data_IF_675418173378
#
_entry.id   IF_675418173378
#
_cell.length_a   1.000
_cell.length_b   1.000
_cell.length_c   1.000
_cell.angle_alpha   90.00
_cell.angle_beta   90.00
_cell.angle_gamma   90.00
#
_symmetry.space_group_name_H-M   'P 1'
#
loop_
_entity.id
_entity.type
_entity.pdbx_description
1 polymer ?
#
# COMPACT_ATOMS: atom_id res chain seq x y z
N UNK A 1 -11.71 3.00 -19.63
CA UNK A 1 -10.30 3.38 -19.64
C UNK A 1 -10.06 2.27 -20.37
N UNK A 2 -10.12 1.18 -21.21
CA UNK A 2 -9.69 0.78 -22.30
C UNK A 2 -10.31 1.58 -23.56
N UNK A 3 -11.75 1.64 -23.26
CA UNK A 3 -12.58 2.36 -24.51
C UNK A 3 -12.20 3.81 -24.76
N UNK A 4 -11.14 4.28 -24.28
CA UNK A 4 -10.76 5.47 -23.75
C UNK A 4 -9.36 5.47 -24.74
N UNK A 5 -8.87 4.22 -24.70
CA UNK A 5 -7.68 4.14 -25.88
C UNK A 5 -6.45 3.74 -24.64
N UNK A 6 -6.61 3.56 -23.47
CA UNK A 6 -5.57 3.16 -22.71
C UNK A 6 -4.87 1.94 -22.27
N UNK A 7 -4.06 1.29 -22.77
CA UNK A 7 -3.59 0.09 -22.15
C UNK A 7 -3.77 0.12 -20.76
N UNK A 8 -3.81 -1.26 -19.62
CA UNK A 8 -3.43 -0.70 -18.36
C UNK A 8 -2.83 -2.29 -18.36
N UNK A 9 -1.57 -2.29 -17.06
CA UNK A 9 -1.24 -2.92 -16.45
C UNK A 9 -1.09 -2.97 -15.03
N UNK A 10 -1.74 -4.35 -14.56
CA UNK A 10 -1.07 -4.16 -12.66
C UNK A 10 0.00 -5.22 -12.58
N UNK A 11 0.77 -4.96 -11.94
CA UNK A 11 1.75 -5.39 -11.60
C UNK A 11 1.58 -6.58 -10.61
N UNK A 12 2.06 -7.92 -10.73
CA UNK A 12 2.29 -8.71 -9.45
C UNK A 12 3.76 -8.87 -9.20
N UNK A 13 3.71 -8.07 -7.55
CA UNK A 13 4.71 -7.65 -6.90
C UNK A 13 5.72 -8.59 -6.55
N UNK A 14 7.24 -8.70 -6.83
CA UNK A 14 8.54 -9.79 -6.07
C UNK A 14 7.42 -10.58 -5.25
N UNK A 15 8.30 -11.49 -5.24
CA UNK A 15 7.37 -12.68 -4.00
C UNK A 15 5.67 -12.99 -4.21
N UNK A 16 5.00 -12.31 -5.12
CA UNK A 16 3.63 -12.73 -5.44
C UNK A 16 3.72 -13.60 -6.30
N UNK A 17 3.62 -14.82 -6.82
CA UNK A 17 3.71 -15.79 -7.54
C UNK A 17 5.36 -16.49 -8.07
N UNK A 18 6.27 -15.76 -7.57
CA UNK A 18 7.38 -15.99 -7.65
C UNK A 18 8.74 -15.76 -6.62
N UNK A 19 9.59 -16.06 -6.73
CA UNK A 19 10.80 -16.75 -5.46
C UNK A 19 11.21 -15.30 -4.69
N UNK A 20 10.75 -15.42 -3.53
CA UNK A 20 11.06 -14.27 -3.04
C UNK A 20 9.98 -13.89 -1.55
N UNK A 21 10.22 -12.77 -1.19
CA UNK A 21 8.85 -12.13 -0.13
C UNK A 21 8.24 -10.66 -1.01
N UNK A 22 6.98 -10.87 -0.75
CA UNK A 22 6.12 -9.67 -1.11
C UNK A 22 6.84 -8.56 0.02
N UNK A 23 7.33 -7.22 -0.64
CA UNK A 23 8.23 -5.95 -0.22
C UNK A 23 6.52 -5.11 0.58
N UNK A 24 5.78 -5.74 1.19
CA UNK A 24 4.55 -4.78 1.63
C UNK A 24 4.43 -3.58 2.28
N UNK A 25 4.51 -2.64 1.83
CA UNK A 25 4.33 -1.44 2.02
C UNK A 25 5.82 -0.64 2.47
N UNK A 26 6.75 -1.56 1.58
CA UNK A 26 8.05 -1.40 1.31
C UNK A 26 8.18 -0.19 -0.06
N UNK A 27 8.03 1.24 0.40
CA UNK A 27 8.13 1.89 -1.47
C UNK A 27 9.39 2.04 -2.18
N UNK A 28 9.75 1.39 -2.10
CA UNK A 28 10.93 1.38 -3.19
C UNK A 28 10.94 0.30 -3.89
N UNK A 29 10.68 -1.00 -3.44
CA UNK A 29 10.20 -2.31 -3.97
C UNK A 29 9.05 -1.97 -4.47
N UNK A 30 7.74 -1.36 -3.96
CA UNK A 30 6.82 -1.40 -4.90
C UNK A 30 6.58 -0.15 -5.73
N UNK A 31 7.28 0.57 -5.62
CA UNK A 31 7.36 1.68 -6.58
C UNK A 31 8.54 1.07 -7.84
N UNK A 32 9.55 0.31 -7.63
CA UNK A 32 10.02 0.04 -8.63
C UNK A 32 9.44 -1.21 -9.51
N UNK A 33 9.04 -2.56 -8.92
CA UNK A 33 8.24 -2.91 -9.37
C UNK A 33 6.35 -2.36 -10.59
N UNK A 34 6.03 -1.78 -9.90
CA UNK A 34 4.84 -0.57 -10.97
C UNK A 34 5.83 -0.01 -11.87
N UNK A 35 6.85 0.40 -11.79
CA UNK A 35 7.61 1.07 -13.14
C UNK A 35 7.79 0.15 -13.57
N UNK A 36 8.72 -0.82 -13.30
CA UNK A 36 8.96 -1.74 -14.44
C UNK A 36 7.87 -3.00 -14.76
N UNK A 37 6.51 -2.79 -14.47
CA UNK A 37 5.31 -3.17 -15.45
C UNK A 37 4.90 -2.46 -16.50
N UNK A 38 5.09 -1.20 -16.27
CA UNK A 38 4.82 -0.75 -17.07
C UNK A 38 6.11 -0.16 -18.52
N UNK A 39 7.50 -0.69 -17.39
CA UNK A 39 8.96 -0.63 -18.83
C UNK A 39 7.96 -2.30 -19.95
N UNK A 40 7.57 -2.88 -19.26
CA UNK A 40 7.12 -3.68 -19.35
C UNK A 40 5.90 -4.18 -20.71
N UNK A 41 5.19 -3.73 -20.50
CA UNK A 41 3.67 -3.15 -21.55
C UNK A 41 4.52 -2.64 -22.98
N UNK A 42 5.60 -1.51 -22.17
CA UNK A 42 5.56 -0.21 -23.51
C UNK A 42 6.69 -1.51 -24.60
N UNK A 43 7.07 -2.60 -23.78
CA UNK A 43 7.62 -4.01 -24.82
C UNK A 43 6.94 -5.30 -25.66
N UNK A 44 5.75 -4.56 -25.51
CA UNK A 44 4.27 -5.52 -26.00
C UNK A 44 3.96 -4.77 -26.97
N UNK A 45 4.45 -5.08 -28.27
CA UNK A 45 4.03 -4.81 -29.72
C UNK A 45 2.85 -4.44 -30.19
N UNK A 46 1.87 -5.73 -30.00
CA UNK A 46 0.60 -5.26 -29.96
C UNK A 46 -0.30 -4.87 -28.96
N UNK A 47 0.43 -4.37 -27.80
CA UNK A 47 -0.19 -3.46 -27.19
C UNK A 47 0.02 -1.59 -27.53
N UNK A 48 0.68 -1.56 -28.27
CA UNK A 48 0.81 -0.56 -29.08
C UNK A 48 0.87 0.76 -28.12
N UNK A 49 1.84 0.51 -26.36
CA UNK A 49 1.62 1.45 -25.48
C UNK A 49 2.86 2.28 -25.68
N UNK A 50 2.36 3.44 -25.21
CA UNK A 50 3.51 5.00 -25.44
C UNK A 50 3.78 4.76 -23.93
N UNK A 51 5.31 5.73 -23.78
CA UNK A 51 5.96 6.03 -22.71
C UNK A 51 5.04 7.28 -21.95
N UNK A 52 4.01 7.67 -22.45
CA UNK A 52 3.04 8.67 -21.29
C UNK A 52 2.15 7.50 -20.47
N UNK A 53 2.51 7.69 -19.47
CA UNK A 53 1.60 7.02 -18.28
C UNK A 53 0.94 7.71 -17.00
N UNK A 54 -0.16 7.24 -16.60
CA UNK A 54 -0.60 7.61 -15.80
C UNK A 54 -0.65 6.67 -14.24
N UNK A 55 -0.20 6.81 -12.93
CA UNK A 55 -0.22 6.42 -12.27
C UNK A 55 -1.27 6.29 -11.25
N UNK A 56 -2.38 4.97 -10.85
CA UNK A 56 -2.79 4.73 -9.84
C UNK A 56 -3.09 3.42 -9.39
N UNK A 57 -3.67 3.96 -8.00
CA UNK A 57 -3.67 2.94 -7.26
C UNK A 57 -4.56 3.24 -5.74
N UNK A 58 -5.21 2.15 -5.19
CA UNK A 58 -6.01 2.29 -3.93
C UNK A 58 -5.22 1.67 -2.97
N UNK A 59 -5.21 2.40 -1.46
CA UNK A 59 -4.80 1.16 -0.43
C UNK A 59 -3.34 1.79 -0.52
N UNK A 60 -2.86 0.14 -0.59
CA UNK A 60 -1.62 -0.13 -0.04
C UNK A 60 -0.91 0.17 -1.88
N UNK A 61 -1.74 -0.20 -3.18
CA UNK A 61 -1.87 0.30 -4.45
C UNK A 61 -1.04 2.11 -4.71
N UNK A 62 -2.43 2.76 -3.92
CA UNK A 62 -2.37 4.02 -3.57
C UNK A 62 -0.95 4.49 -2.92
N UNK A 63 -0.20 3.58 -2.12
CA UNK A 63 0.89 4.17 -1.19
C UNK A 63 2.53 3.45 -2.34
N UNK A 64 1.96 2.36 -3.40
CA UNK A 64 2.80 2.38 -4.52
C UNK A 64 3.11 2.87 -5.01
N UNK A 65 1.87 3.48 -5.99
CA UNK A 65 1.53 4.67 -6.63
C UNK A 65 2.44 6.11 -6.60
N UNK A 66 2.45 6.34 -5.26
CA UNK A 66 3.08 7.66 -5.16
C UNK A 66 4.76 7.05 -4.49
N UNK A 67 4.84 6.35 -4.24
CA UNK A 67 6.30 6.07 -4.40
C UNK A 67 7.15 5.29 -5.70
N UNK A 68 6.59 5.22 -6.80
CA UNK A 68 6.70 5.15 -8.20
C UNK A 68 6.31 6.24 -8.64
N UNK A 69 5.67 7.55 -8.56
CA UNK A 69 6.07 8.61 -9.11
C UNK A 69 6.76 9.58 -8.50
N UNK A 70 7.72 9.36 -7.06
CA UNK A 70 8.60 9.81 -6.51
C UNK A 70 9.44 9.61 -7.14
N UNK A 71 10.03 8.02 -7.40
CA UNK A 71 11.62 7.53 -7.76
C UNK A 71 12.05 7.27 -9.17
N UNK A 72 10.65 7.73 -10.17
CA UNK A 72 10.15 7.91 -11.18
C UNK A 72 11.77 8.56 -12.12
N UNK A 73 11.78 9.55 -12.00
CA UNK A 73 12.55 10.15 -12.48
C UNK A 73 14.11 10.37 -12.57
N UNK A 74 14.16 9.17 -11.59
CA UNK A 74 16.18 8.30 -10.81
C UNK A 74 16.32 7.30 -11.48
N UNK A 75 14.52 6.75 -11.52
CA UNK A 75 14.49 4.77 -11.84
C UNK A 75 14.14 4.87 -13.20
N UNK A 76 13.11 5.45 -13.62
CA UNK A 76 12.95 5.43 -14.80
C UNK A 76 12.80 6.35 -16.05
N UNK A 77 13.41 7.04 -16.02
CA UNK A 77 13.35 8.20 -16.88
C UNK A 77 12.97 8.13 -18.38
N UNK A 78 12.80 7.17 -18.86
CA UNK A 78 12.41 6.51 -19.93
C UNK A 78 10.52 6.77 -19.97
N UNK A 79 10.27 6.85 -19.13
CA UNK A 79 8.71 6.95 -18.90
C UNK A 79 8.25 8.19 -18.06
N UNK A 80 7.55 8.72 -19.21
CA UNK A 80 6.85 10.25 -19.01
C UNK A 80 5.36 10.05 -18.32
N UNK A 81 5.47 10.64 -16.74
CA UNK A 81 4.27 10.42 -16.06
C UNK A 81 3.83 11.62 -15.77
N UNK A 82 2.34 10.87 -16.54
CA UNK A 82 1.66 12.77 -17.10
C UNK A 82 0.24 12.90 -15.95
N UNK A 83 0.15 11.75 -14.78
CA UNK A 83 -0.80 11.87 -13.88
C UNK A 83 -0.85 11.17 -12.52
N UNK A 84 -0.85 11.44 -11.40
CA UNK A 84 -1.24 10.25 -10.38
C UNK A 84 -2.01 9.84 -9.86
N UNK A 85 -2.40 9.20 -9.59
CA UNK A 85 -4.17 9.04 -8.65
C UNK A 85 -3.91 7.65 -7.28
N UNK A 86 -3.61 8.87 -6.06
CA UNK A 86 -4.11 7.78 -4.63
C UNK A 86 -5.17 7.82 -4.08
N UNK A 87 -5.43 6.47 -3.89
CA UNK A 87 -6.95 6.39 -3.31
C UNK A 87 -7.21 5.67 -2.15
N UNK A 88 -7.85 5.94 -0.93
CA UNK A 88 -7.90 5.64 0.44
C UNK A 88 -6.37 5.25 0.78
N UNK A 89 -5.17 5.77 0.21
CA UNK A 89 -3.86 5.49 -0.09
C UNK A 89 -3.16 5.29 1.62
N UNK A 90 -2.21 4.06 1.50
CA UNK A 90 -1.73 3.85 2.93
C UNK A 90 -0.40 4.83 2.70
N UNK A 91 -0.65 5.99 2.92
CA UNK A 91 0.47 7.23 2.50
C UNK A 91 1.69 6.91 3.71
N UNK A 92 1.16 6.69 4.96
CA UNK A 92 1.63 6.69 6.03
C UNK A 92 1.52 5.38 7.06
N UNK A 93 2.58 4.58 6.50
CA UNK A 93 2.48 2.92 6.97
C UNK A 93 2.44 3.19 8.59
N UNK A 94 3.51 3.82 8.93
CA UNK A 94 3.36 4.09 10.47
C UNK A 94 2.52 4.42 11.30
N UNK A 95 1.38 5.53 11.00
CA UNK A 95 0.13 5.52 11.07
C UNK A 95 -0.74 4.56 11.23
N UNK A 96 -0.78 4.05 9.88
CA UNK A 96 -1.62 3.02 9.67
C UNK A 96 -1.59 1.58 10.66
N UNK A 97 0.02 1.30 11.13
CA UNK A 97 0.57 0.49 11.85
C UNK A 97 -0.55 1.12 13.16
N UNK A 98 -0.05 1.80 14.03
CA UNK A 98 -1.02 2.52 15.51
C UNK A 98 -2.33 2.61 15.13
N UNK A 99 -2.55 3.16 14.22
CA UNK A 99 -4.17 2.65 14.27
C UNK A 99 -4.85 1.05 14.11
N UNK A 100 -4.05 0.25 13.26
CA UNK A 100 -4.11 -1.25 13.46
C UNK A 100 -3.77 -1.40 15.15
N UNK A 101 -3.39 -1.68 15.42
CA UNK A 101 -2.51 -2.54 16.40
C UNK A 101 -3.16 -1.87 17.89
N UNK A 102 -3.53 -0.51 17.97
CA UNK A 102 -3.95 0.21 19.05
C UNK A 102 -5.52 -0.35 18.96
N UNK A 103 -6.10 -0.73 18.08
CA UNK A 103 -7.32 -1.33 17.86
C UNK A 103 -7.55 -2.47 18.53
N UNK A 104 -8.88 -3.11 18.72
CA UNK A 104 -9.00 -4.20 19.72
C UNK A 104 -8.59 -5.16 18.78
N UNK A 105 -7.41 -6.69 19.95
CA UNK A 105 -6.81 -7.71 19.32
C UNK A 105 -8.04 -8.72 18.21
N UNK A 106 -7.62 -8.87 17.04
CA UNK A 106 -8.30 -9.80 16.60
C UNK A 106 -7.48 -10.70 15.29
N UNK A 107 -8.31 -12.05 15.06
CA UNK A 107 -7.17 -12.68 13.89
C UNK A 107 -7.14 -12.13 13.20
N UNK A 108 -8.01 -11.13 12.30
CA UNK A 108 -7.83 -10.23 11.41
C UNK A 108 -6.87 -9.09 11.83
N UNK A 109 -6.36 -8.18 12.26
CA UNK A 109 -5.58 -7.46 12.71
C UNK A 109 -4.22 -7.99 12.97
N UNK A 110 -4.17 -9.71 13.32
CA UNK A 110 -2.76 -10.18 13.62
C UNK A 110 -2.58 -10.71 12.01
N UNK A 111 -3.89 -11.07 11.14
CA UNK A 111 -3.16 -11.09 9.62
C UNK A 111 -2.14 -10.25 9.15
N UNK A 112 -3.09 -8.88 9.21
CA UNK A 112 -3.44 -7.87 8.31
C UNK A 112 -1.34 -7.19 8.86
N UNK A 113 -1.35 -7.42 10.27
CA UNK A 113 -0.27 -6.89 10.60
C UNK A 113 0.76 -7.87 10.47
N UNK A 114 0.81 -9.51 9.77
CA UNK A 114 2.10 -10.02 9.15
C UNK A 114 2.38 -10.06 8.10
N UNK A 115 1.35 -8.91 7.12
CA UNK A 115 1.97 -8.85 5.65
C UNK A 115 2.90 -7.49 6.13
N UNK A 116 3.09 -6.47 7.48
CA UNK A 116 3.95 -5.47 7.39
C UNK A 116 4.86 -6.49 7.67
N UNK A 117 4.99 -7.37 9.05
CA UNK A 117 6.21 -7.16 9.78
C UNK A 117 7.05 -8.38 9.28
N UNK A 118 6.48 -9.66 8.88
CA UNK A 118 7.29 -10.37 8.15
C UNK A 118 8.30 -9.19 6.90
N UNK A 119 7.64 -8.77 5.82
CA UNK A 119 8.62 -7.97 4.75
C UNK A 119 9.66 -7.49 5.26
N UNK A 120 9.23 -6.57 6.50
CA UNK A 120 10.25 -5.60 7.15
C UNK A 120 11.19 -6.11 7.80
N UNK A 121 10.71 -7.78 8.63
CA UNK A 121 11.71 -9.03 8.73
C UNK A 121 12.90 -8.88 8.05
N UNK A 122 12.45 -9.17 6.76
CA UNK A 122 13.31 -9.77 5.99
C UNK A 122 13.94 -8.88 4.94
N UNK A 123 13.65 -7.84 5.23
CA UNK A 123 14.22 -6.63 4.09
C UNK A 123 15.28 -5.88 4.81
N UNK A 124 14.87 -5.52 6.17
CA UNK A 124 15.55 -4.67 7.12
C UNK A 124 16.90 -5.47 8.14
N UNK A 125 18.47 -5.14 8.22
CA UNK A 125 18.69 -6.45 8.85
C UNK A 125 18.46 -6.21 10.42
N UNK A 126 18.24 -5.18 10.80
CA UNK A 126 18.38 -4.23 12.05
C UNK A 126 17.00 -5.10 12.42
N UNK A 127 15.90 -5.85 11.99
CA UNK A 127 14.82 -6.16 12.56
C UNK A 127 14.86 -7.86 12.25
N UNK A 128 13.94 -8.46 13.47
CA UNK A 128 13.85 -10.02 13.25
C UNK A 128 12.54 -10.48 13.64
N UNK A 129 12.13 -11.43 12.98
CA UNK A 129 10.54 -11.46 12.66
C UNK A 129 10.37 -12.17 14.37
N UNK A 130 11.29 -12.94 15.49
CA UNK A 130 11.22 -13.31 16.51
C UNK A 130 11.25 -12.30 17.85
N UNK A 131 12.11 -11.24 17.35
CA UNK A 131 12.10 -10.00 17.61
C UNK A 131 10.65 -9.03 17.63
N UNK A 132 10.11 -9.44 16.78
CA UNK A 132 8.76 -9.05 16.68
C UNK A 132 7.70 -9.09 16.77
N UNK A 133 7.66 -10.49 17.68
CA UNK A 133 6.82 -11.46 17.60
C UNK A 133 6.72 -12.11 19.58
N UNK A 134 4.99 -12.29 19.69
CA UNK A 134 5.50 -12.93 20.48
C UNK A 134 5.59 -14.60 20.92
N UNK A 135 6.05 -15.63 21.55
CA UNK A 135 6.34 -16.99 21.52
C UNK A 135 5.39 -17.50 20.33
N UNK A 136 5.39 -18.16 19.37
CA UNK A 136 4.39 -19.02 18.72
C UNK A 136 4.37 -18.22 17.80
N UNK A 137 3.96 -16.57 17.48
CA UNK A 137 3.73 -15.60 16.71
C UNK A 137 4.39 -15.83 15.10
N UNK A 138 5.70 -15.79 15.42
CA UNK A 138 6.25 -15.92 14.10
C UNK A 138 6.28 -16.97 13.17
N UNK A 139 5.90 -18.24 13.61
CA UNK A 139 5.08 -19.64 12.40
C UNK A 139 3.80 -18.99 12.13
N UNK A 140 2.88 -18.22 12.88
CA UNK A 140 1.55 -17.83 12.40
C UNK A 140 2.01 -16.89 11.46
N UNK A 141 2.63 -15.66 11.77
CA UNK A 141 3.29 -14.64 10.89
C UNK A 141 3.49 -15.05 9.39
N UNK A 142 4.24 -15.78 9.42
CA UNK A 142 5.47 -16.09 8.07
C UNK A 142 3.77 -17.28 7.29
N UNK A 143 2.92 -17.84 7.88
CA UNK A 143 2.59 -18.64 7.78
C UNK A 143 1.03 -18.18 6.77
N UNK A 144 0.74 -16.70 7.86
CA UNK A 144 -0.16 -15.40 7.03
C UNK A 144 0.33 -14.63 6.03
N UNK A 145 1.65 -14.14 6.27
CA UNK A 145 2.51 -13.52 5.10
C UNK A 145 2.83 -14.26 3.93
N UNK A 146 2.45 -15.81 3.86
CA UNK A 146 2.62 -16.25 2.79
C UNK A 146 1.91 -16.41 1.73
N UNK A 147 0.92 -16.06 1.77
CA UNK A 147 -0.70 -16.39 1.20
C UNK A 147 -1.63 -15.07 0.88
N UNK A 148 -2.37 -15.26 -0.51
CA UNK A 148 -3.13 -14.15 -0.49
C UNK A 148 -4.42 -13.97 0.22
N UNK A 149 -4.47 -12.15 0.60
CA UNK A 149 -6.05 -12.30 1.92
C UNK A 149 -7.12 -13.16 1.10
N UNK A 150 -7.36 -13.09 -0.06
CA UNK A 150 -8.28 -13.81 -0.65
C UNK A 150 -8.18 -15.61 -1.33
N UNK A 151 -7.19 -16.01 -0.48
CA UNK A 151 -6.59 -17.42 -0.69
C UNK A 151 -7.67 -18.15 0.30
N UNK A 152 -8.53 -19.06 0.14
CA UNK A 152 -9.04 -20.34 1.06
C UNK A 152 -8.17 -20.81 2.01
N UNK A 153 -7.10 -20.83 2.07
CA UNK A 153 -5.56 -21.30 3.28
C UNK A 153 -5.97 -19.84 4.15
N UNK A 154 -6.28 -18.78 3.69
CA UNK A 154 -5.63 -17.47 4.51
C UNK A 154 -7.26 -17.36 5.80
N UNK A 155 -8.45 -18.19 5.38
CA UNK A 155 -9.25 -19.04 6.07
C UNK A 155 -9.06 -20.22 7.48
N UNK A 156 -7.63 -20.79 7.05
CA UNK A 156 -7.07 -21.76 7.57
C UNK A 156 -6.53 -20.81 9.44
N UNK A 157 -5.25 -20.14 8.50
CA UNK A 157 -4.86 -18.94 9.38
C UNK A 157 -5.60 -17.89 10.45
N UNK A 158 -6.37 -17.93 9.80
CA UNK A 158 -7.18 -17.14 10.82
C UNK A 158 -7.71 -17.81 11.96
N UNK A 159 -8.28 -19.48 11.56
CA UNK A 159 -8.61 -20.27 12.54
C UNK A 159 -7.65 -20.77 13.58
N UNK A 160 -6.30 -21.28 12.71
CA UNK A 160 -5.57 -20.90 13.59
C UNK A 160 -4.78 -19.86 14.52
N UNK A 161 -5.11 -18.55 14.19
CA UNK A 161 -4.99 -17.69 14.99
C UNK A 161 -5.64 -17.57 16.23
N UNK A 162 -6.86 -17.57 16.13
CA UNK A 162 -8.14 -17.86 16.88
C UNK A 162 -7.77 -19.20 18.38
N UNK A 163 -7.49 -20.23 17.68
CA UNK A 163 -7.38 -21.27 18.55
C UNK A 163 -5.49 -20.41 19.10
N UNK A 164 -5.11 -20.15 18.65
CA UNK A 164 -3.69 -19.38 19.77
C UNK A 164 -4.24 -18.50 20.34
N UNK A 165 -5.71 -18.37 20.55
CA UNK A 165 -5.45 -16.85 21.65
C UNK A 165 -6.08 -15.42 21.28
N UNK A 166 -6.21 -15.61 19.78
CA UNK A 166 -6.78 -14.63 18.96
C UNK A 166 -7.35 -13.65 19.76
N UNK A 167 -7.72 -13.21 20.77
CA UNK A 167 -7.97 -11.84 21.41
C UNK A 167 -7.10 -11.16 22.12
N UNK A 168 -5.57 -11.54 21.69
CA UNK A 168 -4.22 -11.19 21.93
C UNK A 168 -3.53 -10.69 20.97
N UNK A 169 -2.48 -9.19 20.83
CA UNK A 169 -1.17 -9.30 20.05
C UNK A 169 -0.74 -10.10 19.83
N UNK A 170 -0.25 -10.68 18.33
CA UNK A 170 0.47 -12.03 18.56
C UNK A 170 2.09 -11.05 17.91
N UNK A 171 2.50 -9.76 18.43
CA UNK A 171 3.05 -8.77 18.15
C UNK A 171 3.75 -7.81 19.41
N UNK A 172 4.82 -7.92 19.26
CA UNK A 172 4.86 -6.57 20.18
C UNK A 172 6.23 -5.81 19.55
N UNK A 173 5.14 -4.52 18.87
CA UNK A 173 5.84 -3.76 17.95
C UNK A 173 5.63 -2.49 18.92
N UNK A 174 6.63 -1.74 19.22
CA UNK A 174 7.49 -0.40 19.60
C UNK A 174 7.04 0.40 18.35
N UNK A 175 5.75 1.29 17.98
CA UNK A 175 5.65 2.28 16.99
C UNK A 175 5.65 3.80 17.62
N UNK A 176 6.64 3.85 18.77
CA UNK A 176 6.68 5.13 19.10
C UNK A 176 8.33 5.77 18.97
N UNK A 177 9.17 4.53 19.15
CA UNK A 177 10.55 4.68 19.15
C UNK A 177 11.34 3.45 18.24
N UNK A 178 12.87 3.41 18.21
CA UNK A 178 13.33 2.18 17.67
C UNK A 178 12.96 2.03 16.63
N UNK A 179 13.86 0.43 16.07
CA UNK A 179 14.18 0.28 14.78
C UNK A 179 12.61 0.36 13.89
N UNK A 180 11.60 -0.71 14.44
CA UNK A 180 10.26 -0.62 13.83
C UNK A 180 10.15 1.01 13.15
N UNK A 181 9.64 1.42 14.12
CA UNK A 181 9.06 2.81 14.01
C UNK A 181 10.14 3.22 12.81
N UNK A 182 11.15 3.47 12.82
CA UNK A 182 11.96 3.92 11.89
C UNK A 182 12.21 3.77 10.65
N UNK A 183 11.77 2.06 10.58
CA UNK A 183 11.83 1.42 9.21
C UNK A 183 10.14 1.87 8.69
N UNK A 184 8.96 1.64 9.43
CA UNK A 184 7.77 2.45 8.71
C UNK A 184 7.92 3.71 8.84
N UNK A 185 8.50 4.58 9.28
CA UNK A 185 8.54 6.16 8.91
C UNK A 185 9.41 6.34 7.57
N UNK A 186 10.10 5.45 7.26
CA UNK A 186 11.28 5.46 6.26
C UNK A 186 10.17 5.54 5.23
N UNK A 187 9.30 4.57 4.95
CA UNK A 187 8.76 4.12 3.69
C UNK A 187 6.64 5.20 3.76
N UNK A 188 7.49 6.23 4.76
CA UNK A 188 6.02 7.24 4.48
C UNK A 188 6.32 8.19 3.11
N UNK A 189 5.20 8.05 2.19
CA UNK A 189 5.16 8.64 0.77
C UNK A 189 5.36 9.88 1.28
N UNK A 190 5.96 10.89 0.87
CA UNK A 190 5.62 12.15 0.80
C UNK A 190 4.71 12.96 -0.11
N UNK A 191 4.29 11.92 -1.21
CA UNK A 191 3.30 12.61 -2.28
C UNK A 191 3.68 13.98 -3.03
N UNK A 192 5.06 14.11 -2.46
CA UNK A 192 5.73 15.70 -3.55
C UNK A 192 6.11 15.04 -4.79
N UNK A 193 5.09 14.79 -5.61
CA UNK A 193 5.80 14.33 -7.30
C UNK A 193 5.71 15.60 -8.04
N UNK A 194 6.28 15.07 -9.63
CA UNK A 194 6.46 16.04 -10.61
C UNK A 194 4.94 16.42 -11.08
N UNK A 195 4.06 15.43 -11.62
CA UNK A 195 2.97 15.43 -12.04
C UNK A 195 1.53 15.69 -11.08
N UNK A 196 1.03 16.29 -12.10
CA UNK A 196 -0.31 16.80 -11.51
C UNK A 196 -1.20 15.42 -10.48
N UNK A 197 -1.59 15.62 -9.32
CA UNK A 197 -1.45 14.27 -7.86
C UNK A 197 -2.88 14.64 -7.92
N UNK A 198 -4.12 13.30 -8.10
CA UNK A 198 -5.13 13.50 -7.67
C UNK A 198 -5.01 12.47 -6.26
N UNK A 199 -5.77 13.16 -4.82
CA UNK A 199 -6.18 12.36 -3.62
C UNK A 199 -7.81 12.12 -3.17
N UNK A 200 -7.97 10.84 -3.42
CA UNK A 200 -9.48 10.58 -3.26
C UNK A 200 -9.31 9.73 -1.91
N UNK A 201 -10.33 9.92 -0.62
CA UNK A 201 -10.47 9.15 0.11
C UNK A 201 -11.69 9.01 1.06
N UNK A 202 -12.52 8.06 1.44
CA UNK A 202 -13.83 7.57 1.87
C UNK A 202 -13.40 8.19 3.54
N UNK A 203 -14.95 9.23 3.72
CA UNK A 203 -14.72 9.79 5.11
C UNK A 203 -14.85 8.41 6.06
N UNK A 204 -15.44 7.40 6.05
CA UNK A 204 -15.83 6.50 6.72
C UNK A 204 -15.00 5.46 6.76
N UNK A 205 -13.80 5.56 6.11
CA UNK A 205 -13.02 4.47 6.02
C UNK A 205 -12.00 4.14 7.06
N UNK A 206 -12.15 2.77 7.83
CA UNK A 206 -11.76 2.57 9.24
C UNK A 206 -10.25 1.90 9.21
N UNK A 207 -9.80 1.43 7.76
CA UNK A 207 -8.50 0.99 7.53
C UNK A 207 -7.43 2.21 7.34
N UNK A 208 -7.81 2.88 6.36
CA UNK A 208 -6.96 4.15 6.43
C UNK A 208 -7.24 4.93 6.54
N UNK A 209 -7.37 5.85 8.03
CA UNK A 209 -8.24 7.25 8.47
C UNK A 209 -8.05 8.04 7.11
N UNK A 210 -9.44 9.05 7.16
CA UNK A 210 -9.19 10.06 6.88
C UNK A 210 -8.47 11.56 7.04
N UNK A 211 -7.78 11.32 8.43
CA UNK A 211 -6.64 12.35 9.46
C UNK A 211 -5.74 11.72 8.58
N UNK A 212 -5.25 10.26 8.35
CA UNK A 212 -4.01 10.21 7.66
C UNK A 212 -3.97 10.77 6.34
N UNK A 213 -4.75 10.61 5.24
CA UNK A 213 -5.09 11.86 4.37
C UNK A 213 -4.61 13.40 4.52
N UNK A 214 -5.15 13.69 5.54
CA UNK A 214 -5.41 15.12 5.60
C UNK A 214 -4.60 15.87 5.96
N UNK A 215 -3.50 14.84 6.68
CA UNK A 215 -2.01 15.21 7.40
C UNK A 215 -1.01 15.20 5.72
N UNK A 216 -1.55 14.02 4.90
CA UNK A 216 -0.60 13.87 3.33
C UNK A 216 -1.21 15.50 2.98
N UNK A 217 -2.23 16.19 2.41
CA UNK A 217 -2.71 16.88 1.70
C UNK A 217 -2.16 18.25 2.53
N UNK A 218 -2.01 18.73 3.55
CA UNK A 218 -1.27 19.42 3.97
C UNK A 218 0.39 19.65 3.50
N UNK A 219 0.88 18.16 3.83
CA UNK A 219 2.33 18.05 3.43
C UNK A 219 2.42 18.78 2.26
N UNK A 220 1.72 18.27 1.25
CA UNK A 220 1.59 18.41 -0.08
C UNK A 220 1.36 20.26 -0.42
N UNK A 221 0.46 20.55 0.08
CA UNK A 221 0.38 22.14 -0.10
C UNK A 221 0.99 22.84 0.25
N UNK A 222 2.28 22.25 1.45
CA UNK A 222 3.33 22.98 1.93
C UNK A 222 4.59 22.63 1.57
N UNK A 223 4.51 21.90 0.73
CA UNK A 223 5.56 22.02 -0.30
C UNK A 223 5.39 23.10 -1.77
N UNK A 224 3.86 23.47 -1.87
CA UNK A 224 3.85 24.32 -3.06
C UNK A 224 3.58 23.56 -4.19
N UNK A 225 2.83 22.33 -4.07
CA UNK A 225 2.55 21.23 -4.94
C UNK A 225 0.93 21.24 -5.51
N UNK A 226 0.62 21.54 -6.66
CA UNK A 226 -0.66 21.36 -7.06
C UNK A 226 -0.98 19.72 -6.91
N UNK A 227 -2.44 19.58 -6.10
CA UNK A 227 -3.16 18.62 -6.00
C UNK A 227 -4.45 18.73 -5.96
N UNK A 228 -5.37 17.82 -6.12
CA UNK A 228 -6.41 17.56 -6.40
C UNK A 228 -7.24 16.88 -5.32
N UNK A 229 -8.05 17.42 -4.07
CA UNK A 229 -8.64 16.28 -3.08
C UNK A 229 -10.05 15.76 -3.00
N UNK A 230 -10.68 14.86 -3.00
CA UNK A 230 -11.77 14.98 -2.59
C UNK A 230 -12.11 14.07 -1.82
N UNK A 231 -12.58 14.74 -0.76
CA UNK A 231 -13.58 13.52 0.44
C UNK A 231 -14.79 12.80 0.54
N UNK A 232 -14.82 11.70 0.18
CA UNK A 232 -16.40 11.01 -0.15
C UNK A 232 -17.22 10.63 1.82
N UNK A 233 -18.31 10.98 1.68
CA UNK A 233 -18.72 10.92 2.90
C UNK A 233 -19.64 10.09 2.51
N UNK A 234 -19.84 8.61 3.60
CA UNK A 234 -20.55 7.57 2.98
C UNK A 234 -19.85 6.59 2.73
N UNK A 235 -18.82 6.48 2.16
CA UNK A 235 -17.70 5.58 1.71
C UNK A 235 -16.28 5.18 2.83
N UNK A 236 -16.43 3.78 2.91
CA UNK A 236 -15.56 2.88 3.68
C UNK A 236 -14.13 2.74 2.71
N UNK A 237 -13.91 2.02 3.32
CA UNK A 237 -12.14 1.98 2.46
C UNK A 237 -12.34 0.99 1.17
N UNK A 238 -13.61 0.15 1.04
CA UNK A 238 -13.50 -0.62 -0.31
C UNK A 238 -15.12 0.09 -0.87
N UNK A 239 -15.82 0.87 -0.13
CA UNK A 239 -17.05 1.65 -0.65
C UNK A 239 -16.53 2.98 -1.63
N UNK A 240 -15.56 3.03 -1.27
CA UNK A 240 -15.46 4.35 -2.15
C UNK A 240 -14.77 3.93 -3.91
N UNK A 241 -14.06 2.99 -3.69
CA UNK A 241 -13.65 2.40 -5.08
C UNK A 241 -14.38 1.81 -5.65
N UNK A 242 -15.52 1.57 -5.10
CA UNK A 242 -17.21 0.25 -5.46
C UNK A 242 -17.97 1.10 -7.11
N UNK A 243 -18.26 0.33 -7.54
CA UNK A 243 -19.07 0.82 -8.81
C UNK A 243 -20.33 1.94 -8.40
N UNK A 244 -20.22 2.62 -9.31
CA UNK A 244 -21.26 3.70 -8.66
C UNK A 244 -20.85 4.72 -7.81
N UNK A 245 -19.43 4.76 -7.18
CA UNK A 245 -18.56 5.48 -6.67
C UNK A 245 -18.39 7.11 -6.99
N UNK A 246 -18.73 8.20 -6.67
CA UNK A 246 -18.05 9.85 -7.35
C UNK A 246 -16.49 9.53 -7.38
N UNK A 247 -15.67 8.89 -6.96
CA UNK A 247 -14.69 8.81 -6.91
C UNK A 247 -14.68 8.35 -7.96
N UNK A 248 -14.53 7.39 -8.64
CA UNK A 248 -14.78 7.02 -10.40
C UNK A 248 -14.95 8.05 -11.46
N UNK A 249 -16.00 8.72 -11.68
CA UNK A 249 -16.44 9.45 -11.98
C UNK A 249 -15.54 10.92 -12.16
N UNK A 250 -15.16 11.33 -10.86
CA UNK A 250 -13.74 12.72 -10.76
C UNK A 250 -12.57 12.21 -11.34
N UNK A 251 -12.26 11.16 -10.98
CA UNK A 251 -10.90 10.06 -11.87
C UNK A 251 -10.64 10.60 -12.85
N UNK A 252 -11.57 10.84 -13.68
CA UNK A 252 -11.80 10.49 -15.44
C UNK A 252 -12.11 11.88 -16.20
N UNK A 253 -12.35 12.87 -15.09
CA UNK A 253 -13.08 14.30 -16.23
C UNK A 253 -11.54 14.97 -16.06
#
# INVERSE_FOLDING_TARGET
MIDRGWAIVATDYPGMGTAGRYPYLIGVGEGQATLDGLRALCQVDDAHASNRVMLWGHSQGGHATLWAAQIAADYAPDLDVVGVAALSSATDPLAVSKLIIEGPASALVNAVTSYVVVPYADEYPDLTLIGLTHPAGSVFADAAASRCATDPGTLVSLLVTLGLGGRDHLYDLDLDAGPVHDRLAQNIATAIVPAPLFLGQGVDDEVVSIDIQRTTDARVCAAGRPVETHEYPGRDHLGVIAQGSPLIDDLFV
#
